data_IF_509976588427
#
_entry.id   IF_509976588427
#
_cell.length_a   1.000
_cell.length_b   1.000
_cell.length_c   1.000
_cell.angle_alpha   90.00
_cell.angle_beta   90.00
_cell.angle_gamma   90.00
#
_symmetry.space_group_name_H-M   'P 1'
#
loop_
_entity.id
_entity.type
_entity.pdbx_description
1 polymer ?
2 non-polymer ?
3 non-polymer ?
4 non-polymer ?
5 non-polymer ?
6 non-polymer ?
7 water ?
#
# COMPACT_ATOMS: atom_id res chain seq x y z
N UNK A 4 -29.41 13.94 -4.53
CA UNK A 4 -29.16 13.07 -3.39
C UNK A 4 -27.68 12.78 -3.19
N UNK A 5 -27.01 12.41 -4.26
CA UNK A 5 -25.66 11.86 -4.20
C UNK A 5 -24.62 12.90 -4.60
N UNK A 6 -23.40 12.67 -4.13
CA UNK A 6 -22.29 13.55 -4.48
C UNK A 6 -21.79 13.32 -5.90
N UNK A 7 -21.87 12.08 -6.39
CA UNK A 7 -21.51 11.77 -7.77
C UNK A 7 -22.72 11.97 -8.67
N UNK A 8 -22.54 12.62 -9.82
CA UNK A 8 -23.66 12.78 -10.75
C UNK A 8 -23.93 11.51 -11.55
N UNK A 9 -22.96 10.60 -11.61
CA UNK A 9 -23.17 9.29 -12.22
C UNK A 9 -22.11 8.33 -11.68
N UNK A 10 -22.47 7.05 -11.64
CA UNK A 10 -21.60 6.02 -11.07
C UNK A 10 -20.59 5.54 -12.10
N UNK A 11 -19.78 6.49 -12.57
CA UNK A 11 -18.76 6.24 -13.57
C UNK A 11 -17.45 6.88 -13.12
N UNK A 12 -16.37 6.57 -13.85
CA UNK A 12 -15.11 7.26 -13.63
C UNK A 12 -15.25 8.75 -13.95
N UNK A 13 -16.08 9.09 -14.94
CA UNK A 13 -16.32 10.49 -15.27
C UNK A 13 -16.96 11.24 -14.12
N UNK A 14 -17.96 10.63 -13.46
CA UNK A 14 -18.56 11.27 -12.30
C UNK A 14 -17.56 11.47 -11.18
N UNK A 15 -16.67 10.49 -10.99
CA UNK A 15 -15.65 10.63 -9.97
C UNK A 15 -14.70 11.77 -10.30
N UNK A 16 -14.31 11.90 -11.57
CA UNK A 16 -13.40 12.97 -11.95
C UNK A 16 -14.05 14.34 -11.75
N UNK A 17 -15.32 14.46 -12.17
CA UNK A 17 -16.06 15.70 -11.95
C UNK A 17 -16.16 16.03 -10.47
N UNK A 18 -16.46 15.04 -9.63
CA UNK A 18 -16.50 15.25 -8.19
C UNK A 18 -15.14 15.68 -7.66
N UNK A 19 -14.07 15.04 -8.13
CA UNK A 19 -12.72 15.36 -7.66
C UNK A 19 -12.37 16.80 -7.97
N UNK A 20 -12.77 17.31 -9.14
CA UNK A 20 -12.45 18.67 -9.47
C UNK A 20 -13.48 19.68 -8.95
N UNK A 21 -14.58 19.21 -8.38
CA UNK A 21 -15.49 20.10 -7.68
C UNK A 21 -14.86 20.58 -6.38
N UNK A 22 -15.45 21.63 -5.81
CA UNK A 22 -14.97 22.13 -4.53
C UNK A 22 -15.38 21.26 -3.36
N UNK A 23 -16.24 20.25 -3.59
CA UNK A 23 -16.65 19.36 -2.52
C UNK A 23 -15.56 18.38 -2.14
N UNK A 24 -14.68 18.01 -3.07
CA UNK A 24 -13.69 16.97 -2.87
C UNK A 24 -12.33 17.61 -2.63
N UNK A 25 -11.88 17.61 -1.37
CA UNK A 25 -10.60 18.17 -1.00
C UNK A 25 -9.64 17.16 -0.38
N UNK A 26 -10.13 16.05 0.17
CA UNK A 26 -9.31 15.10 0.92
C UNK A 26 -9.58 13.69 0.41
N UNK A 27 -8.54 13.06 -0.13
CA UNK A 27 -8.63 11.72 -0.72
C UNK A 27 -7.79 10.76 0.10
N UNK A 28 -8.38 9.63 0.48
CA UNK A 28 -7.65 8.55 1.13
C UNK A 28 -7.51 7.40 0.15
N UNK A 29 -6.27 6.95 -0.06
CA UNK A 29 -6.00 5.78 -0.89
C UNK A 29 -5.82 4.55 -0.02
N UNK A 30 -6.42 3.44 -0.44
CA UNK A 30 -6.26 2.13 0.18
C UNK A 30 -5.73 1.19 -0.90
N UNK A 31 -4.48 0.78 -0.78
CA UNK A 31 -3.83 0.05 -1.86
C UNK A 31 -3.30 -1.29 -1.34
N UNK A 32 -3.17 -2.24 -2.27
CA UNK A 32 -2.66 -3.56 -1.97
C UNK A 32 -1.69 -4.08 -3.01
N UNK A 33 -1.54 -5.40 -3.08
CA UNK A 33 -0.49 -5.97 -3.91
C UNK A 33 -0.70 -5.68 -5.39
N UNK A 34 -1.94 -5.38 -5.78
CA UNK A 34 -2.24 -5.23 -7.18
C UNK A 34 -1.55 -4.04 -7.83
N UNK A 35 -1.21 -3.02 -7.02
CA UNK A 35 -0.59 -1.82 -7.56
C UNK A 35 0.90 -2.00 -7.80
N UNK A 36 1.46 -3.17 -7.49
CA UNK A 36 2.88 -3.42 -7.66
C UNK A 36 3.20 -4.61 -8.56
N UNK A 37 2.19 -5.35 -9.03
CA UNK A 37 2.48 -6.47 -9.91
C UNK A 37 3.06 -6.01 -11.24
N UNK A 38 2.67 -4.83 -11.72
CA UNK A 38 3.25 -4.30 -12.95
C UNK A 38 4.67 -3.80 -12.76
N UNK A 39 5.15 -3.71 -11.52
CA UNK A 39 6.52 -3.34 -11.24
C UNK A 39 7.46 -4.54 -11.17
N UNK A 40 6.93 -5.76 -11.31
CA UNK A 40 7.71 -6.97 -11.17
C UNK A 40 7.67 -7.60 -9.80
N UNK A 41 6.88 -7.05 -8.88
CA UNK A 41 6.76 -7.60 -7.53
C UNK A 41 5.43 -8.33 -7.43
N UNK A 42 5.43 -9.64 -7.48
CA UNK A 42 4.18 -10.40 -7.44
C UNK A 42 3.68 -10.52 -6.00
N UNK A 43 2.61 -11.29 -5.85
CA UNK A 43 2.05 -11.50 -4.52
C UNK A 43 2.98 -12.35 -3.66
N UNK A 44 3.84 -11.70 -2.88
CA UNK A 44 4.89 -12.42 -2.14
C UNK A 44 4.30 -13.39 -1.12
N UNK A 45 3.14 -13.07 -0.57
CA UNK A 45 2.51 -13.97 0.39
C UNK A 45 1.10 -14.35 -0.05
N UNK A 57 13.89 -27.55 3.74
CA UNK A 57 15.32 -27.38 3.98
C UNK A 57 15.58 -26.73 5.32
N UNK A 58 14.66 -25.85 5.72
CA UNK A 58 14.74 -25.18 7.00
C UNK A 58 14.05 -25.95 8.11
N UNK A 59 13.33 -27.02 7.77
CA UNK A 59 12.69 -27.90 8.74
C UNK A 59 11.75 -27.11 9.66
N UNK A 60 10.90 -26.30 9.06
CA UNK A 60 9.96 -25.49 9.81
C UNK A 60 8.96 -26.38 10.54
N UNK A 61 8.68 -26.13 11.81
CA UNK A 61 7.62 -26.90 12.49
C UNK A 61 6.27 -26.77 11.82
N UNK A 62 5.95 -25.57 11.33
CA UNK A 62 4.74 -25.32 10.57
C UNK A 62 5.08 -24.26 9.54
N UNK A 63 4.54 -24.37 8.31
CA UNK A 63 4.97 -23.48 7.22
C UNK A 63 4.84 -22.00 7.53
N UNK A 64 3.92 -21.60 8.41
CA UNK A 64 3.78 -20.19 8.76
C UNK A 64 4.93 -19.69 9.64
N UNK A 65 5.76 -20.59 10.17
CA UNK A 65 6.82 -20.18 11.10
C UNK A 65 7.76 -19.16 10.48
N UNK A 66 7.99 -19.22 9.17
CA UNK A 66 8.92 -18.30 8.52
C UNK A 66 8.46 -16.86 8.65
N UNK A 67 7.18 -16.64 8.96
CA UNK A 67 6.66 -15.28 9.14
C UNK A 67 6.09 -15.06 10.54
N UNK A 68 6.40 -15.94 11.49
CA UNK A 68 5.99 -15.76 12.88
C UNK A 68 7.18 -15.26 13.69
N UNK A 69 6.92 -14.31 14.59
CA UNK A 69 8.00 -13.54 15.19
C UNK A 69 8.87 -14.40 16.09
N UNK A 70 8.26 -15.30 16.87
CA UNK A 70 9.02 -16.13 17.80
C UNK A 70 10.01 -17.02 17.05
N UNK A 71 9.54 -17.71 16.01
CA UNK A 71 10.44 -18.57 15.25
C UNK A 71 11.54 -17.75 14.59
N UNK A 72 11.19 -16.59 14.03
CA UNK A 72 12.21 -15.72 13.44
C UNK A 72 13.30 -15.40 14.44
N UNK A 73 12.92 -14.97 15.65
CA UNK A 73 13.92 -14.66 16.65
C UNK A 73 14.69 -15.89 17.09
N UNK A 74 14.13 -17.08 16.94
CA UNK A 74 14.86 -18.31 17.22
C UNK A 74 15.71 -18.76 16.04
N UNK A 75 15.14 -18.77 14.83
CA UNK A 75 15.84 -19.21 13.62
C UNK A 75 15.52 -18.23 12.50
N UNK A 76 16.29 -17.15 12.39
CA UNK A 76 16.00 -16.13 11.37
C UNK A 76 16.50 -16.48 9.99
N UNK A 77 17.49 -17.39 9.89
CA UNK A 77 18.09 -17.73 8.61
C UNK A 77 17.09 -18.15 7.53
N UNK A 78 16.05 -18.95 7.82
CA UNK A 78 15.05 -19.24 6.76
C UNK A 78 14.42 -17.99 6.17
N UNK A 79 14.04 -17.03 7.02
CA UNK A 79 13.43 -15.80 6.53
C UNK A 79 14.36 -15.07 5.57
N UNK A 80 15.65 -14.98 5.92
CA UNK A 80 16.56 -14.20 5.10
C UNK A 80 16.96 -14.94 3.82
N UNK A 81 16.96 -16.28 3.84
CA UNK A 81 17.10 -17.02 2.60
C UNK A 81 15.94 -16.73 1.65
N UNK A 82 14.71 -16.79 2.18
CA UNK A 82 13.56 -16.43 1.36
C UNK A 82 13.66 -14.98 0.88
N UNK A 83 14.23 -14.11 1.71
CA UNK A 83 14.37 -12.71 1.32
C UNK A 83 15.34 -12.54 0.17
N UNK A 84 16.46 -13.29 0.18
CA UNK A 84 17.36 -13.24 -0.96
C UNK A 84 16.68 -13.77 -2.21
N UNK A 85 15.88 -14.84 -2.06
CA UNK A 85 15.20 -15.40 -3.24
C UNK A 85 14.15 -14.45 -3.80
N UNK A 86 13.48 -13.68 -2.95
CA UNK A 86 12.39 -12.80 -3.38
C UNK A 86 12.82 -11.37 -3.63
N UNK A 87 14.08 -11.02 -3.37
CA UNK A 87 14.51 -9.64 -3.45
C UNK A 87 14.38 -9.14 -4.89
N UNK A 88 13.77 -7.98 -5.12
CA UNK A 88 13.53 -7.53 -6.49
C UNK A 88 14.82 -7.10 -7.17
N UNK A 89 14.88 -7.34 -8.49
CA UNK A 89 15.99 -6.86 -9.26
C UNK A 89 15.99 -5.36 -9.44
N UNK A 90 14.85 -4.71 -9.23
CA UNK A 90 14.74 -3.26 -9.37
C UNK A 90 13.56 -2.78 -8.53
N UNK A 91 13.70 -1.57 -7.98
CA UNK A 91 12.65 -0.92 -7.19
C UNK A 91 12.13 0.25 -8.00
N UNK A 92 11.24 -0.05 -8.95
CA UNK A 92 10.69 0.97 -9.85
C UNK A 92 9.19 1.07 -9.63
N UNK A 93 8.69 2.12 -8.98
CA UNK A 93 7.25 2.23 -8.74
C UNK A 93 6.45 2.33 -10.03
N UNK A 94 5.15 2.09 -9.93
CA UNK A 94 4.29 2.02 -11.09
C UNK A 94 3.63 3.37 -11.37
N UNK A 95 2.90 3.42 -12.49
CA UNK A 95 2.10 4.60 -12.81
C UNK A 95 1.11 4.90 -11.70
N UNK A 96 0.60 3.85 -11.04
CA UNK A 96 -0.34 4.03 -9.95
C UNK A 96 0.31 4.75 -8.77
N UNK A 97 1.51 4.30 -8.39
CA UNK A 97 2.27 4.95 -7.33
C UNK A 97 2.47 6.43 -7.64
N UNK A 98 2.84 6.75 -8.88
CA UNK A 98 3.12 8.14 -9.19
C UNK A 98 1.83 8.96 -9.34
N UNK A 99 0.71 8.30 -9.65
CA UNK A 99 -0.58 8.99 -9.57
C UNK A 99 -0.89 9.41 -8.15
N UNK A 100 -0.53 8.56 -7.19
CA UNK A 100 -0.69 8.97 -5.79
C UNK A 100 0.26 10.12 -5.44
N UNK A 101 1.48 10.07 -5.98
CA UNK A 101 2.39 11.21 -5.80
C UNK A 101 1.80 12.49 -6.38
N UNK A 102 1.14 12.39 -7.55
CA UNK A 102 0.50 13.55 -8.14
C UNK A 102 -0.63 14.06 -7.27
N UNK A 103 -1.44 13.15 -6.72
CA UNK A 103 -2.46 13.54 -5.74
C UNK A 103 -1.83 14.36 -4.62
N UNK A 104 -0.69 13.90 -4.10
CA UNK A 104 0.04 14.67 -3.10
C UNK A 104 0.40 16.05 -3.62
N UNK A 105 0.95 16.12 -4.83
CA UNK A 105 1.36 17.40 -5.40
C UNK A 105 0.19 18.33 -5.60
N UNK A 106 -0.96 17.80 -6.03
CA UNK A 106 -2.15 18.60 -6.25
C UNK A 106 -2.85 19.02 -4.96
N UNK A 107 -2.34 18.60 -3.81
CA UNK A 107 -2.96 18.98 -2.55
C UNK A 107 -4.23 18.24 -2.22
N UNK A 108 -4.37 17.01 -2.69
CA UNK A 108 -5.58 16.24 -2.48
C UNK A 108 -5.38 15.00 -1.61
N UNK A 109 -4.15 14.61 -1.31
CA UNK A 109 -3.88 13.36 -0.62
C UNK A 109 -3.92 13.58 0.89
N UNK A 110 -4.96 13.07 1.54
CA UNK A 110 -4.97 13.03 3.01
C UNK A 110 -4.03 11.95 3.51
N UNK A 111 -4.16 10.73 2.99
CA UNK A 111 -3.34 9.62 3.44
C UNK A 111 -3.42 8.47 2.44
N UNK A 112 -2.33 7.70 2.38
CA UNK A 112 -2.29 6.43 1.67
C UNK A 112 -2.10 5.32 2.69
N UNK A 113 -3.09 4.44 2.83
CA UNK A 113 -2.98 3.24 3.64
C UNK A 113 -2.58 2.09 2.72
N UNK A 114 -1.45 1.47 2.99
CA UNK A 114 -0.94 0.40 2.14
C UNK A 114 -0.75 -0.88 2.95
N UNK A 115 -1.09 -2.01 2.33
CA UNK A 115 -0.79 -3.32 2.85
C UNK A 115 0.52 -3.87 2.31
N UNK A 116 1.17 -3.13 1.41
CA UNK A 116 2.41 -3.58 0.79
C UNK A 116 3.62 -3.21 1.64
N UNK A 117 4.65 -4.05 1.54
CA UNK A 117 5.90 -3.87 2.27
C UNK A 117 7.05 -3.55 1.34
N UNK A 118 6.78 -3.27 0.07
CA UNK A 118 7.80 -3.23 -0.98
C UNK A 118 8.47 -1.87 -1.13
N UNK A 119 8.11 -0.89 -0.30
CA UNK A 119 8.73 0.44 -0.23
C UNK A 119 8.40 1.33 -1.42
N UNK A 120 7.64 0.83 -2.40
CA UNK A 120 7.49 1.58 -3.65
C UNK A 120 6.75 2.89 -3.42
N UNK A 121 5.92 2.97 -2.38
CA UNK A 121 5.24 4.23 -2.09
C UNK A 121 6.23 5.32 -1.73
N UNK A 122 7.28 4.97 -0.97
CA UNK A 122 8.27 5.96 -0.58
C UNK A 122 9.17 6.35 -1.73
N UNK A 123 9.56 5.37 -2.57
CA UNK A 123 10.37 5.67 -3.73
C UNK A 123 9.64 6.60 -4.69
N UNK A 124 8.31 6.46 -4.77
CA UNK A 124 7.51 7.34 -5.63
C UNK A 124 7.35 8.74 -5.07
N UNK A 125 7.81 9.00 -3.85
CA UNK A 125 7.79 10.34 -3.30
C UNK A 125 6.76 10.60 -2.24
N UNK A 126 6.05 9.57 -1.77
CA UNK A 126 5.16 9.74 -0.63
C UNK A 126 5.97 9.69 0.66
N UNK A 127 5.73 10.65 1.53
CA UNK A 127 6.50 10.77 2.76
C UNK A 127 5.81 10.03 3.89
N UNK A 128 6.55 9.83 4.98
CA UNK A 128 6.07 9.02 6.10
C UNK A 128 4.77 9.55 6.65
N UNK A 129 4.61 10.88 6.64
CA UNK A 129 3.37 11.50 7.10
C UNK A 129 2.21 11.17 6.18
N UNK A 130 2.49 10.94 4.89
CA UNK A 130 1.45 10.58 3.93
C UNK A 130 1.01 9.12 4.05
N UNK A 131 1.78 8.29 4.75
CA UNK A 131 1.64 6.85 4.64
C UNK A 131 1.23 6.23 5.98
N UNK A 132 0.33 5.26 5.90
CA UNK A 132 0.11 4.30 6.96
C UNK A 132 0.44 2.93 6.38
N UNK A 133 1.57 2.37 6.78
CA UNK A 133 2.03 1.07 6.30
C UNK A 133 1.48 0.01 7.24
N UNK A 134 0.25 -0.45 6.93
CA UNK A 134 -0.52 -1.26 7.87
C UNK A 134 0.18 -2.58 8.21
N UNK A 135 1.01 -3.08 7.30
CA UNK A 135 1.74 -4.32 7.53
C UNK A 135 3.25 -4.08 7.60
N UNK A 136 3.66 -2.84 7.80
CA UNK A 136 5.07 -2.55 7.95
C UNK A 136 5.74 -2.30 6.60
N UNK A 137 7.07 -2.37 6.64
CA UNK A 137 7.86 -2.12 5.44
C UNK A 137 9.25 -2.73 5.59
N UNK A 138 9.84 -3.06 4.44
CA UNK A 138 11.25 -3.39 4.32
C UNK A 138 12.14 -2.16 4.22
N UNK A 139 11.54 -0.97 4.17
CA UNK A 139 12.33 0.26 4.01
C UNK A 139 13.30 0.45 5.16
N UNK A 140 12.82 0.25 6.39
CA UNK A 140 13.62 0.40 7.59
C UNK A 140 13.70 -0.94 8.31
N UNK A 141 14.81 -1.15 9.02
CA UNK A 141 14.95 -2.31 9.88
C UNK A 141 15.42 -1.85 11.25
N UNK A 142 15.15 -2.66 12.27
CA UNK A 142 15.51 -2.31 13.63
C UNK A 142 16.13 -3.49 14.35
N UNK A 143 17.16 -3.19 15.13
CA UNK A 143 17.65 -4.14 16.13
C UNK A 143 16.51 -4.59 17.02
N UNK A 144 16.46 -5.90 17.30
CA UNK A 144 15.34 -6.44 18.06
C UNK A 144 15.43 -6.19 19.55
N UNK A 145 16.56 -5.69 20.03
CA UNK A 145 16.74 -5.46 21.47
C UNK A 145 16.00 -4.19 21.88
N UNK A 146 15.13 -4.32 22.88
CA UNK A 146 14.33 -3.17 23.30
C UNK A 146 15.19 -2.03 23.83
N UNK A 147 16.30 -2.34 24.50
CA UNK A 147 17.17 -1.30 25.04
C UNK A 147 18.04 -0.64 23.99
N UNK A 148 17.95 -1.07 22.72
CA UNK A 148 18.81 -0.53 21.67
C UNK A 148 18.00 0.05 20.52
N UNK A 149 17.30 -0.79 19.75
CA UNK A 149 16.41 -0.34 18.68
C UNK A 149 17.16 0.48 17.62
N UNK A 150 18.44 0.16 17.39
CA UNK A 150 19.22 0.82 16.36
C UNK A 150 18.55 0.59 15.00
N UNK A 151 18.37 1.67 14.24
CA UNK A 151 17.70 1.63 12.94
C UNK A 151 18.71 1.51 11.82
N UNK A 152 18.38 0.68 10.83
CA UNK A 152 19.25 0.44 9.70
C UNK A 152 18.49 0.61 8.38
N UNK A 153 19.16 1.13 7.36
CA UNK A 153 18.50 1.37 6.08
C UNK A 153 18.42 0.11 5.23
N UNK A 154 17.68 0.22 4.13
CA UNK A 154 17.49 -0.92 3.25
C UNK A 154 18.78 -1.32 2.54
N UNK A 155 19.69 -0.37 2.30
CA UNK A 155 20.95 -0.71 1.67
C UNK A 155 21.76 -1.68 2.52
N UNK A 156 21.93 -1.34 3.80
CA UNK A 156 22.58 -2.21 4.78
C UNK A 156 21.96 -3.61 4.78
N UNK A 157 20.63 -3.67 4.85
CA UNK A 157 19.92 -4.94 4.92
C UNK A 157 20.10 -5.75 3.63
N UNK A 158 20.06 -5.08 2.48
CA UNK A 158 20.28 -5.76 1.22
C UNK A 158 21.66 -6.38 1.15
N UNK A 159 22.68 -5.62 1.59
CA UNK A 159 24.03 -6.17 1.59
C UNK A 159 24.12 -7.40 2.49
N UNK A 160 23.50 -7.34 3.66
CA UNK A 160 23.49 -8.49 4.56
C UNK A 160 22.79 -9.69 3.91
N UNK A 161 21.64 -9.46 3.30
CA UNK A 161 20.85 -10.55 2.72
C UNK A 161 21.61 -11.20 1.57
N UNK A 162 22.18 -10.38 0.69
CA UNK A 162 22.88 -10.91 -0.49
C UNK A 162 24.16 -11.63 -0.11
N UNK A 163 24.91 -11.10 0.87
CA UNK A 163 26.09 -11.80 1.33
C UNK A 163 25.77 -13.04 2.15
N UNK A 164 24.48 -13.30 2.43
CA UNK A 164 24.05 -14.44 3.23
C UNK A 164 24.68 -14.44 4.61
N UNK A 165 24.72 -13.25 5.22
CA UNK A 165 25.17 -13.05 6.59
C UNK A 165 23.96 -12.55 7.37
N UNK A 166 23.60 -13.27 8.43
CA UNK A 166 22.46 -12.89 9.24
C UNK A 166 22.66 -11.50 9.81
N UNK A 167 21.71 -10.58 9.63
CA UNK A 167 21.93 -9.19 10.06
C UNK A 167 21.98 -9.07 11.57
N UNK A 168 23.06 -8.48 12.07
CA UNK A 168 23.27 -8.31 13.52
C UNK A 168 23.60 -6.86 13.81
N UNK A 169 23.13 -6.38 14.95
CA UNK A 169 23.30 -4.99 15.32
C UNK A 169 24.77 -4.66 15.57
N UNK A 170 25.22 -3.51 15.07
CA UNK A 170 26.60 -3.11 15.28
C UNK A 170 26.85 -2.58 16.69
N UNK A 171 25.80 -2.22 17.42
CA UNK A 171 25.94 -1.73 18.78
C UNK A 171 25.89 -2.87 19.80
N UNK A 172 24.96 -3.80 19.66
CA UNK A 172 24.74 -4.82 20.69
C UNK A 172 24.74 -6.24 20.17
N UNK A 173 24.96 -6.46 18.86
CA UNK A 173 25.04 -7.77 18.23
C UNK A 173 23.72 -8.54 18.24
N UNK A 174 22.61 -7.88 18.56
CA UNK A 174 21.32 -8.54 18.45
C UNK A 174 20.89 -8.64 16.99
N UNK A 175 19.90 -9.48 16.76
CA UNK A 175 19.33 -9.64 15.42
C UNK A 175 18.65 -8.34 14.99
N UNK A 176 18.74 -8.04 13.70
CA UNK A 176 18.10 -6.87 13.10
C UNK A 176 17.03 -7.36 12.14
N UNK A 177 15.78 -6.89 12.34
CA UNK A 177 14.61 -7.34 11.62
C UNK A 177 14.01 -6.22 10.78
N UNK A 178 13.64 -6.50 9.52
CA UNK A 178 12.92 -5.50 8.72
C UNK A 178 11.60 -5.14 9.38
N UNK A 179 11.17 -3.89 9.16
CA UNK A 179 10.03 -3.40 9.93
C UNK A 179 8.70 -3.87 9.38
N UNK A 180 8.61 -5.12 8.94
CA UNK A 180 7.34 -5.67 8.52
C UNK A 180 6.68 -6.29 9.74
N UNK A 181 5.36 -6.38 9.71
CA UNK A 181 4.59 -6.93 10.81
C UNK A 181 4.53 -8.44 10.63
N UNK A 182 5.27 -9.17 11.45
CA UNK A 182 5.23 -10.62 11.46
C UNK A 182 3.95 -11.12 12.14
N UNK A 183 3.61 -12.37 11.89
CA UNK A 183 2.56 -13.03 12.64
C UNK A 183 2.92 -13.04 14.12
N UNK A 184 1.94 -12.73 14.96
CA UNK A 184 2.17 -12.60 16.39
C UNK A 184 2.64 -11.24 16.82
N UNK A 185 2.75 -10.29 15.91
CA UNK A 185 3.02 -8.90 16.23
C UNK A 185 1.74 -8.09 16.04
N UNK A 186 1.65 -6.97 16.76
CA UNK A 186 0.46 -6.13 16.67
C UNK A 186 0.55 -5.20 15.47
N UNK A 187 -0.62 -4.77 15.01
CA UNK A 187 -0.67 -3.72 14.00
C UNK A 187 -0.04 -2.45 14.57
N UNK A 188 0.58 -1.62 13.72
CA UNK A 188 1.11 -0.35 14.21
C UNK A 188 -0.02 0.54 14.72
N UNK A 189 0.23 1.15 15.89
CA UNK A 189 -0.79 2.00 16.52
C UNK A 189 -1.14 3.21 15.66
N UNK A 190 -0.16 3.68 14.88
CA UNK A 190 -0.41 4.75 13.91
C UNK A 190 -1.60 4.44 13.03
N UNK A 191 -1.78 3.17 12.66
CA UNK A 191 -2.93 2.76 11.87
C UNK A 191 -4.24 3.20 12.53
N UNK A 192 -4.42 2.84 13.80
CA UNK A 192 -5.68 3.13 14.47
C UNK A 192 -5.85 4.62 14.74
N UNK A 193 -4.79 5.30 15.19
CA UNK A 193 -4.92 6.73 15.47
C UNK A 193 -5.24 7.51 14.20
N UNK A 194 -4.46 7.27 13.14
CA UNK A 194 -4.72 7.91 11.86
C UNK A 194 -6.09 7.55 11.32
N UNK A 195 -6.55 6.32 11.55
CA UNK A 195 -7.87 5.95 11.07
C UNK A 195 -8.94 6.81 11.75
N UNK A 196 -8.88 6.86 13.09
CA UNK A 196 -9.86 7.62 13.85
C UNK A 196 -9.87 9.10 13.46
N UNK A 197 -8.72 9.63 13.03
CA UNK A 197 -8.79 11.04 12.60
C UNK A 197 -9.16 11.18 11.12
N UNK A 198 -8.51 10.42 10.25
CA UNK A 198 -8.66 10.58 8.81
C UNK A 198 -10.10 10.34 8.37
N UNK A 199 -10.74 9.29 8.88
CA UNK A 199 -12.03 8.96 8.28
C UNK A 199 -13.16 9.88 8.73
N UNK A 200 -12.87 10.82 9.63
CA UNK A 200 -13.77 11.96 9.87
C UNK A 200 -13.64 13.03 8.79
N UNK A 201 -12.61 12.95 7.94
CA UNK A 201 -12.27 14.04 7.04
C UNK A 201 -12.28 13.66 5.56
N UNK A 202 -12.50 12.39 5.22
CA UNK A 202 -12.30 11.94 3.85
C UNK A 202 -13.48 12.35 2.97
N UNK A 203 -13.16 12.82 1.76
CA UNK A 203 -14.16 13.12 0.75
C UNK A 203 -14.24 12.06 -0.33
N UNK A 204 -13.17 11.33 -0.56
CA UNK A 204 -13.15 10.28 -1.57
C UNK A 204 -12.20 9.17 -1.13
N UNK A 205 -12.67 7.92 -1.28
CA UNK A 205 -11.89 6.73 -0.97
C UNK A 205 -11.49 6.07 -2.29
N UNK A 206 -10.20 5.96 -2.53
CA UNK A 206 -9.65 5.39 -3.76
C UNK A 206 -8.99 4.06 -3.41
N UNK A 207 -9.67 2.96 -3.73
CA UNK A 207 -9.22 1.62 -3.40
C UNK A 207 -8.63 0.99 -4.65
N UNK A 208 -7.36 0.58 -4.57
CA UNK A 208 -6.63 0.12 -5.75
C UNK A 208 -5.84 -1.13 -5.44
N UNK A 209 -5.99 -2.14 -6.29
CA UNK A 209 -5.16 -3.33 -6.22
C UNK A 209 -5.24 -4.13 -4.94
N UNK A 210 -6.43 -4.24 -4.35
CA UNK A 210 -6.62 -5.10 -3.19
C UNK A 210 -7.98 -5.78 -3.27
N UNK A 211 -8.02 -7.04 -2.84
CA UNK A 211 -9.27 -7.81 -2.83
C UNK A 211 -10.12 -7.53 -1.60
N UNK A 212 -9.61 -6.75 -0.64
CA UNK A 212 -10.36 -6.39 0.56
C UNK A 212 -10.86 -7.63 1.30
N UNK A 213 -9.98 -8.63 1.42
CA UNK A 213 -10.30 -9.85 2.13
C UNK A 213 -9.56 -9.99 3.45
N UNK A 214 -8.48 -9.25 3.67
CA UNK A 214 -7.68 -9.36 4.88
C UNK A 214 -8.15 -8.30 5.88
N UNK A 215 -8.57 -8.74 7.05
CA UNK A 215 -8.97 -7.85 8.13
C UNK A 215 -7.76 -7.49 8.97
N UNK A 216 -7.79 -6.34 9.66
CA UNK A 216 -8.86 -5.34 9.69
C UNK A 216 -8.73 -4.29 8.58
N UNK A 217 -7.81 -4.46 7.63
CA UNK A 217 -7.64 -3.46 6.58
C UNK A 217 -8.91 -3.32 5.73
N UNK A 218 -9.58 -4.45 5.46
CA UNK A 218 -10.80 -4.40 4.65
C UNK A 218 -11.87 -3.53 5.31
N UNK A 219 -12.16 -3.77 6.59
CA UNK A 219 -13.16 -3.02 7.31
C UNK A 219 -12.96 -1.50 7.21
N UNK A 220 -11.79 -1.03 6.79
CA UNK A 220 -11.57 0.40 6.59
C UNK A 220 -12.65 1.03 5.72
N UNK A 221 -13.15 0.28 4.71
CA UNK A 221 -14.09 0.92 3.81
C UNK A 221 -15.38 1.25 4.53
N UNK A 222 -15.68 0.53 5.62
CA UNK A 222 -16.88 0.82 6.40
C UNK A 222 -16.69 1.99 7.36
N UNK A 223 -15.45 2.48 7.51
CA UNK A 223 -15.19 3.62 8.37
C UNK A 223 -15.42 4.95 7.65
N UNK A 224 -15.67 4.94 6.36
CA UNK A 224 -15.95 6.18 5.66
C UNK A 224 -17.38 6.64 5.93
N UNK A 225 -17.61 7.96 5.93
CA UNK A 225 -18.99 8.44 6.05
C UNK A 225 -19.84 7.92 4.90
N UNK A 226 -21.15 7.82 5.15
CA UNK A 226 -22.03 7.18 4.19
C UNK A 226 -22.10 7.93 2.87
N UNK A 227 -21.82 9.23 2.88
CA UNK A 227 -21.88 10.01 1.66
C UNK A 227 -20.60 9.93 0.83
N UNK A 228 -19.51 9.50 1.44
CA UNK A 228 -18.20 9.54 0.79
C UNK A 228 -18.14 8.58 -0.41
N UNK A 229 -17.94 9.08 -1.63
CA UNK A 229 -17.78 8.18 -2.77
C UNK A 229 -16.54 7.31 -2.64
N UNK A 230 -16.63 6.11 -3.23
CA UNK A 230 -15.59 5.09 -3.13
C UNK A 230 -15.38 4.49 -4.51
N UNK A 231 -14.18 4.67 -5.06
CA UNK A 231 -13.83 4.21 -6.40
C UNK A 231 -12.83 3.05 -6.28
N UNK A 232 -13.19 1.92 -6.88
CA UNK A 232 -12.33 0.74 -6.93
C UNK A 232 -11.69 0.64 -8.31
N UNK A 233 -10.36 0.69 -8.34
CA UNK A 233 -9.57 0.39 -9.53
C UNK A 233 -8.89 -0.94 -9.27
N UNK A 234 -9.37 -2.00 -9.93
CA UNK A 234 -8.92 -3.35 -9.62
C UNK A 234 -9.27 -4.26 -10.79
N UNK A 235 -8.51 -5.34 -10.93
CA UNK A 235 -8.78 -6.27 -12.02
C UNK A 235 -10.15 -6.92 -11.88
N UNK A 236 -10.63 -7.09 -10.64
CA UNK A 236 -11.93 -7.69 -10.40
C UNK A 236 -12.65 -6.92 -9.30
N UNK A 237 -13.98 -7.03 -9.29
CA UNK A 237 -14.77 -6.39 -8.25
C UNK A 237 -14.45 -6.98 -6.89
N UNK A 238 -14.46 -6.12 -5.87
CA UNK A 238 -14.13 -6.54 -4.51
C UNK A 238 -14.83 -5.60 -3.54
N UNK A 239 -14.90 -6.05 -2.28
CA UNK A 239 -15.48 -5.25 -1.22
C UNK A 239 -16.98 -5.38 -1.05
N UNK A 240 -17.67 -6.07 -1.96
CA UNK A 240 -19.09 -6.33 -1.78
C UNK A 240 -19.30 -7.27 -0.60
N UNK A 241 -20.46 -7.15 0.04
CA UNK A 241 -20.75 -7.99 1.18
C UNK A 241 -20.81 -9.46 0.75
N UNK A 242 -20.24 -10.33 1.58
CA UNK A 242 -20.17 -11.74 1.23
C UNK A 242 -21.52 -12.39 1.49
N UNK A 243 -22.15 -13.00 0.47
CA UNK A 243 -23.48 -13.60 0.68
C UNK A 243 -23.51 -14.67 1.77
N UNK A 244 -22.37 -15.22 2.15
CA UNK A 244 -22.30 -16.24 3.19
C UNK A 244 -22.11 -15.61 4.58
N UNK A 245 -21.01 -14.88 4.76
CA UNK A 245 -20.72 -14.26 6.05
C UNK A 245 -21.05 -12.77 6.06
N UNK A 253 -21.21 -2.16 5.77
CA UNK A 253 -20.86 -1.06 4.88
C UNK A 253 -20.10 -1.52 3.64
N UNK A 254 -20.53 -2.64 3.08
CA UNK A 254 -19.86 -3.18 1.92
C UNK A 254 -20.07 -2.34 0.66
N UNK A 255 -19.28 -2.65 -0.35
CA UNK A 255 -19.39 -1.98 -1.63
C UNK A 255 -20.69 -2.39 -2.33
N UNK A 256 -21.42 -1.40 -2.84
CA UNK A 256 -22.61 -1.63 -3.65
C UNK A 256 -22.41 -0.91 -4.98
N UNK A 257 -21.96 -1.65 -5.99
CA UNK A 257 -21.74 -1.06 -7.30
C UNK A 257 -22.96 -1.16 -8.22
N UNK A 258 -23.80 -2.18 -8.05
CA UNK A 258 -24.72 -2.57 -9.11
C UNK A 258 -26.19 -2.67 -8.69
N UNK A 259 -26.52 -2.53 -7.42
CA UNK A 259 -27.92 -2.66 -7.04
C UNK A 259 -28.68 -1.40 -7.44
N UNK A 260 -30.01 -1.48 -7.35
CA UNK A 260 -30.83 -0.31 -7.61
C UNK A 260 -30.70 0.76 -6.53
N UNK A 261 -30.15 0.40 -5.37
CA UNK A 261 -29.87 1.34 -4.30
C UNK A 261 -28.44 1.87 -4.34
N UNK A 262 -27.65 1.47 -5.33
CA UNK A 262 -26.28 1.97 -5.46
C UNK A 262 -26.29 3.48 -5.66
N UNK A 263 -25.36 4.17 -5.00
CA UNK A 263 -25.39 5.63 -5.03
C UNK A 263 -24.01 6.27 -4.96
N UNK A 264 -22.98 5.52 -4.58
CA UNK A 264 -21.69 6.16 -4.35
C UNK A 264 -20.48 5.31 -4.72
N UNK A 265 -20.67 4.04 -5.04
CA UNK A 265 -19.56 3.13 -5.27
C UNK A 265 -19.40 2.86 -6.77
N UNK A 266 -18.17 3.00 -7.25
CA UNK A 266 -17.85 2.85 -8.67
C UNK A 266 -16.71 1.85 -8.80
N UNK A 267 -16.79 1.00 -9.83
CA UNK A 267 -15.77 0.00 -10.10
C UNK A 267 -15.23 0.18 -11.51
N UNK A 268 -13.91 0.37 -11.62
CA UNK A 268 -13.21 0.43 -12.89
C UNK A 268 -12.32 -0.81 -12.97
N UNK A 269 -12.71 -1.76 -13.82
CA UNK A 269 -12.10 -3.09 -13.84
C UNK A 269 -10.99 -3.15 -14.88
N UNK A 270 -9.78 -3.39 -14.42
CA UNK A 270 -8.64 -3.47 -15.30
C UNK A 270 -7.35 -3.25 -14.52
N UNK A 271 -6.28 -3.02 -15.27
CA UNK A 271 -4.98 -2.77 -14.67
C UNK A 271 -5.00 -1.44 -13.92
N UNK A 272 -4.40 -1.43 -12.73
CA UNK A 272 -4.36 -0.20 -11.92
C UNK A 272 -3.66 0.92 -12.69
N UNK A 273 -2.60 0.59 -13.42
CA UNK A 273 -1.89 1.59 -14.22
C UNK A 273 -2.82 2.24 -15.23
N UNK A 274 -3.59 1.41 -15.96
CA UNK A 274 -4.47 1.95 -16.99
C UNK A 274 -5.66 2.70 -16.39
N UNK A 275 -6.16 2.24 -15.24
CA UNK A 275 -7.23 2.99 -14.58
C UNK A 275 -6.76 4.36 -14.09
N UNK A 276 -5.56 4.42 -13.52
CA UNK A 276 -5.00 5.70 -13.09
C UNK A 276 -4.71 6.59 -14.29
N UNK A 277 -4.29 5.99 -15.41
CA UNK A 277 -4.09 6.78 -16.62
C UNK A 277 -5.40 7.38 -17.11
N UNK A 278 -6.48 6.59 -17.10
CA UNK A 278 -7.78 7.08 -17.56
C UNK A 278 -8.29 8.19 -16.64
N UNK A 279 -8.16 8.00 -15.32
CA UNK A 279 -8.57 9.03 -14.38
C UNK A 279 -7.75 10.30 -14.56
N UNK A 280 -6.42 10.17 -14.73
CA UNK A 280 -5.58 11.35 -14.96
C UNK A 280 -5.98 12.07 -16.24
N UNK A 281 -6.27 11.32 -17.31
CA UNK A 281 -6.72 11.94 -18.55
C UNK A 281 -8.00 12.72 -18.32
N UNK A 282 -8.98 12.13 -17.64
CA UNK A 282 -10.19 12.86 -17.32
C UNK A 282 -9.88 14.12 -16.53
N UNK A 283 -8.93 14.06 -15.61
CA UNK A 283 -8.59 15.21 -14.78
C UNK A 283 -7.74 16.25 -15.50
N UNK A 284 -7.18 15.93 -16.66
CA UNK A 284 -6.24 16.80 -17.32
C UNK A 284 -4.81 16.64 -16.87
N UNK A 285 -4.48 15.54 -16.19
CA UNK A 285 -3.16 15.34 -15.60
C UNK A 285 -2.30 14.37 -16.41
N UNK A 286 -2.77 13.88 -17.55
CA UNK A 286 -2.09 12.76 -18.20
C UNK A 286 -0.67 13.14 -18.59
N UNK A 287 -0.47 14.36 -19.09
CA UNK A 287 0.88 14.77 -19.47
C UNK A 287 1.76 14.94 -18.23
N UNK A 288 1.23 15.54 -17.16
CA UNK A 288 2.00 15.65 -15.93
C UNK A 288 2.41 14.28 -15.40
N UNK A 289 1.47 13.33 -15.42
CA UNK A 289 1.76 11.98 -14.93
C UNK A 289 2.79 11.29 -15.82
N UNK A 290 2.66 11.43 -17.13
CA UNK A 290 3.63 10.83 -18.05
C UNK A 290 5.01 11.39 -17.81
N UNK A 291 5.13 12.71 -17.68
CA UNK A 291 6.43 13.33 -17.47
C UNK A 291 7.03 12.92 -16.13
N UNK A 292 6.21 12.90 -15.08
CA UNK A 292 6.68 12.48 -13.77
C UNK A 292 7.21 11.05 -13.82
N UNK A 293 6.42 10.13 -14.37
CA UNK A 293 6.82 8.73 -14.43
C UNK A 293 8.09 8.57 -15.24
N UNK A 294 8.16 9.26 -16.38
CA UNK A 294 9.32 9.06 -17.25
C UNK A 294 10.58 9.60 -16.61
N UNK A 295 10.50 10.75 -15.93
CA UNK A 295 11.70 11.29 -15.31
C UNK A 295 12.11 10.46 -14.09
N UNK A 296 11.15 9.95 -13.31
CA UNK A 296 11.52 9.16 -12.14
C UNK A 296 12.07 7.81 -12.54
N UNK A 297 11.45 7.17 -13.54
CA UNK A 297 11.98 5.92 -14.08
C UNK A 297 13.36 6.13 -14.69
N UNK A 298 13.59 7.27 -15.34
CA UNK A 298 14.88 7.55 -15.93
C UNK A 298 15.94 7.68 -14.85
N UNK A 299 15.60 8.36 -13.75
CA UNK A 299 16.56 8.50 -12.66
C UNK A 299 16.83 7.15 -11.98
N UNK A 300 15.81 6.29 -11.88
CA UNK A 300 16.02 4.97 -11.28
C UNK A 300 16.90 4.11 -12.18
N UNK A 301 16.62 4.11 -13.49
CA UNK A 301 17.42 3.35 -14.44
C UNK A 301 18.87 3.83 -14.46
N UNK A 302 19.10 5.12 -14.15
CA UNK A 302 20.41 5.71 -14.22
C UNK A 302 21.23 5.50 -12.94
N UNK A 303 20.73 4.73 -12.00
CA UNK A 303 21.49 4.40 -10.80
C UNK A 303 22.34 3.16 -11.04
X LIG B 1 21.21 -3.22 18.93
X LIG C 1 -25.54 9.76 2.50
X LIG C 1 -26.54 9.30 3.40
X LIG C 1 -26.06 9.69 1.06
X LIG C 1 -25.11 10.30 0.18
X LIG D 1 -16.53 -9.80 -3.05
X LIG D 1 -16.79 -8.44 -3.63
X LIG D 1 -15.84 -10.89 -4.33
X LIG D 1 -18.11 -10.63 -2.71
X LIG E 1 -14.58 -0.30 -17.22
X LIG E 1 -14.83 -1.02 -16.00
X LIG E 1 -13.12 -0.46 -17.62
X LIG E 1 -13.01 -0.68 -19.03
X LIG F 1 -4.89 -9.67 -2.63
X LIG F 1 -4.16 -10.66 -3.44
X LIG F 1 -5.87 -10.13 -1.62
X LIG F 1 -5.59 -8.63 -3.61
X LIG F 1 -4.86 -8.02 -4.69
X LIG F 1 -5.87 -7.65 -5.75
X LIG F 1 -5.22 -6.88 -6.79
X LIG F 1 -6.57 -8.82 -6.43
X LIG F 1 -7.97 -8.57 -6.55
X LIG F 1 -5.89 -8.88 -7.80
X LIG F 1 -6.76 -9.41 -8.80
X LIG F 1 -5.63 -7.40 -8.04
X LIG F 1 -4.59 -7.10 -9.03
X LIG F 1 -3.39 -7.73 -9.19
X LIG F 1 -2.63 -7.19 -10.13
X LIG F 1 -3.39 -6.13 -10.60
X LIG F 1 -3.15 -5.15 -11.59
X LIG F 1 -2.03 -5.07 -12.30
X LIG F 1 -4.11 -4.23 -11.80
X LIG F 1 -5.24 -4.29 -11.08
X LIG F 1 -5.58 -5.18 -10.13
X LIG F 1 -4.60 -6.07 -9.94
X LIG F 1 -3.83 -8.72 -1.90
X LIG F 1 -4.01 -7.65 -0.71
X LIG F 1 -2.98 -6.60 -0.86
X LIG F 1 -5.43 -7.25 -0.61
X LIG F 1 -3.62 -8.54 0.55
X LIG F 1 -2.78 -7.94 1.56
X LIG F 1 -1.91 -8.99 2.22
X LIG F 1 -1.05 -9.61 1.25
X LIG F 1 -0.98 -8.44 3.31
X LIG F 1 -0.79 -9.39 4.35
X LIG F 1 0.31 -8.18 2.53
X LIG F 1 1.46 -8.22 3.36
X LIG F 1 0.29 -9.39 1.59
X LIG F 1 1.07 -9.19 0.33
X LIG F 1 1.88 -8.12 0.16
X LIG F 1 2.55 -7.95 -1.03
X LIG F 1 3.49 -6.79 -1.27
X LIG F 1 3.87 -6.12 -0.30
X LIG F 1 3.88 -6.56 -2.51
X LIG F 1 2.39 -8.90 -2.03
X LIG F 1 1.55 -9.98 -1.83
X LIG F 1 0.90 -10.11 -0.62
X LIG G 1 9.62 -9.82 1.19
X LIG G 1 10.57 -9.14 0.45
X LIG G 1 10.32 -10.87 1.79
X LIG G 1 9.81 -11.91 2.71
X LIG G 1 10.40 -7.92 -0.39
X LIG G 1 11.25 -6.84 -0.16
X LIG G 1 11.16 -5.71 -0.94
X LIG G 1 10.22 -5.63 -1.96
X LIG G 1 9.36 -6.69 -2.18
X LIG G 1 9.43 -7.84 -1.41
X LIG G 1 11.74 -9.80 0.62
X LIG G 1 13.06 -9.50 0.07
X LIG G 1 8.64 -9.58 -2.92
X LIG G 1 8.43 -8.95 -1.66
X LIG G 1 10.73 -12.83 2.98
X LIG G 1 8.78 -12.57 2.19
X LIG G 1 9.40 -11.41 3.86
X LIG G 1 11.60 -10.86 1.46
#
# INVERSE_FOLDING_TARGET
GHMERLLDELTLEGVARYMQSERCRRVICLVGAGISTSAGIPDFRSPSTGLYDNLEKYHLPYPEAIFEISYFKKHPEPFFALAKELYPGQFKPTICHYFMRLLKDKGLLLRCYTQNIDTLERIAGLEQEDLVEAHGTFYTSHCVSASCRHEYPLSWMKEKIFSEVTPKCEDCQSLVKPDIVFFGESLPARFFSCMQSDFLKVDLLLVMGTSLQVQPFASLISKAPLSTPRLLINKEKAGQSDPFLGMIMGLGGGMDFDSKKAYRDVAWLGECDQGCLALAELLGWKKELEDLVRREHASIDAQS
ZN ZN
EDO C1 O1 C2 O2
DMS S O C1 C2
EDO C1 O1 C2 O2
NAD PA O1A O2A O5B C5B C4B O4B C3B O3B C2B O2B C1B N9A C8A N7A C5A C6A N6A N1A C2A N3A C4A O3 PN O1N O2N O5D C5D C4D O4D C3D O3D C2D O2D C1D N1N C2N C3N C7N O7N N7N C4N C5N C6N
A1IBW C2 C1 C3 C4 C5 C6 C7 C8 C9 C10 N C O C11 F F1 F2 N1
#
